data_IF_342543615645
#
_entry.id   IF_342543615645
#
_cell.length_a   1.000
_cell.length_b   1.000
_cell.length_c   1.000
_cell.angle_alpha   90.00
_cell.angle_beta   90.00
_cell.angle_gamma   90.00
#
_symmetry.space_group_name_H-M   'P 1'
#
loop_
_entity.id
_entity.type
_entity.pdbx_description
1 polymer ?
#
# COMPACT_ATOMS: atom_id res chain seq x y z
N UNK A 1 0.85 21.71 -5.52
CA UNK A 1 2.28 21.13 -6.49
C UNK A 1 2.71 20.01 -6.15
N UNK A 2 3.65 19.94 -5.80
CA UNK A 2 4.54 18.97 -4.38
C UNK A 2 3.66 18.10 -3.86
N UNK A 3 2.25 18.29 -3.60
CA UNK A 3 1.45 17.02 -2.66
C UNK A 3 0.88 16.07 -3.95
N UNK A 4 0.12 16.72 -5.42
CA UNK A 4 0.23 16.05 -6.55
C UNK A 4 1.29 15.13 -6.68
N UNK A 5 2.00 15.62 -6.87
CA UNK A 5 3.44 14.90 -7.05
C UNK A 5 3.60 13.66 -6.13
N UNK A 6 4.14 14.15 -5.11
CA UNK A 6 3.87 13.14 -3.72
C UNK A 6 2.84 11.91 -3.90
N UNK A 7 1.29 12.36 -4.41
CA UNK A 7 0.02 11.46 -5.03
C UNK A 7 0.29 10.27 -5.80
N UNK A 8 1.08 11.19 -6.67
CA UNK A 8 1.23 9.83 -7.87
C UNK A 8 2.21 8.87 -7.45
N UNK A 9 3.52 9.90 -7.19
CA UNK A 9 4.56 8.85 -6.59
C UNK A 9 4.43 7.94 -5.77
N UNK A 10 2.70 7.73 -5.08
CA UNK A 10 2.84 6.98 -4.02
C UNK A 10 2.18 6.12 -4.32
N UNK A 11 1.14 6.52 -5.97
CA UNK A 11 0.36 5.09 -6.54
C UNK A 11 1.75 4.42 -7.54
N UNK A 12 2.20 5.25 -7.99
CA UNK A 12 3.69 4.34 -8.62
C UNK A 12 3.95 3.10 -7.44
N UNK A 13 4.58 3.58 -6.09
CA UNK A 13 4.92 3.22 -5.46
C UNK A 13 4.02 1.72 -4.80
N UNK A 14 3.02 2.14 -5.12
CA UNK A 14 1.83 1.21 -4.43
C UNK A 14 1.94 -0.32 -5.85
N UNK A 15 1.92 -0.01 -7.32
CA UNK A 15 1.63 -0.86 -7.94
C UNK A 15 3.09 -1.67 -7.59
N UNK A 16 4.05 -0.80 -7.96
CA UNK A 16 5.60 -1.53 -7.88
C UNK A 16 5.61 -2.81 -6.82
N UNK A 17 5.16 -2.42 -5.62
CA UNK A 17 4.24 -3.05 -4.13
C UNK A 17 3.68 -4.07 -4.93
N UNK A 18 2.68 -4.21 -5.02
CA UNK A 18 1.53 -5.03 -5.63
C UNK A 18 2.15 -6.06 -6.75
N UNK A 19 3.03 -5.48 -7.48
CA UNK A 19 3.85 -6.19 -8.46
C UNK A 19 4.70 -7.33 -7.78
N UNK A 20 5.61 -6.93 -6.80
CA UNK A 20 6.65 -8.02 -6.47
C UNK A 20 5.84 -8.38 -5.28
N UNK A 21 4.53 -8.50 -4.83
CA UNK A 21 3.86 -8.98 -3.72
C UNK A 21 3.23 -10.13 -4.50
N UNK A 22 2.64 -10.05 -5.54
CA UNK A 22 2.21 -11.02 -6.91
C UNK A 22 3.41 -11.99 -7.07
N UNK A 23 4.32 -11.66 -7.12
CA UNK A 23 5.64 -12.13 -7.65
C UNK A 23 5.91 -13.04 -6.47
N UNK A 24 5.88 -12.24 -5.71
CA UNK A 24 6.33 -13.70 -3.89
C UNK A 24 5.32 -14.77 -3.99
N UNK A 25 4.21 -13.98 -4.07
CA UNK A 25 2.82 -15.07 -3.68
C UNK A 25 2.79 -16.41 -4.95
N UNK A 26 3.74 -15.88 -6.21
CA UNK A 26 3.37 -17.37 -7.16
C UNK A 26 5.02 -17.95 -6.88
N UNK A 27 5.94 -17.30 -6.15
CA UNK A 27 6.73 -17.99 -6.27
C UNK A 27 6.85 -19.14 -5.17
N UNK A 28 5.28 -18.74 -4.35
CA UNK A 28 5.28 -19.68 -2.66
C UNK A 28 4.25 -20.62 -3.51
N UNK A 29 4.81 -22.05 -3.55
CA UNK A 29 3.99 -23.14 -3.98
C UNK A 29 2.61 -23.37 -2.79
N UNK A 30 2.50 -22.52 -1.76
CA UNK A 30 1.49 -22.25 -1.05
C UNK A 30 1.08 -20.87 -0.17
N UNK A 31 1.15 -19.95 -1.20
CA UNK A 31 1.04 -18.80 -0.59
C UNK A 31 0.19 -18.75 0.49
N UNK A 32 0.54 -17.67 1.79
CA UNK A 32 0.18 -17.54 3.46
C UNK A 32 -1.17 -17.22 3.11
N UNK A 33 -1.98 -17.08 3.34
CA UNK A 33 -3.43 -15.93 3.18
C UNK A 33 -3.14 -14.87 3.83
N UNK A 34 -2.03 -14.38 4.58
CA UNK A 34 -1.84 -13.00 5.18
C UNK A 34 -1.26 -12.25 3.98
N UNK A 35 -0.50 -13.24 3.23
CA UNK A 35 0.29 -12.33 1.83
C UNK A 35 -0.74 -11.86 0.78
N UNK A 36 -1.87 -12.94 0.99
CA UNK A 36 -2.79 -12.74 -0.10
C UNK A 36 -3.68 -11.22 0.57
N UNK A 37 -4.26 -11.31 1.42
CA UNK A 37 -4.98 -10.41 2.41
C UNK A 37 -3.92 -8.94 2.36
N UNK A 38 -2.83 -9.01 2.72
CA UNK A 38 -1.88 -7.86 2.35
C UNK A 38 -2.13 -7.63 0.99
N UNK A 39 -1.77 -7.87 -0.18
CA UNK A 39 -2.18 -7.95 -1.42
C UNK A 39 -3.29 -7.01 -1.96
N UNK A 40 -4.57 -7.82 -1.48
CA UNK A 40 -5.95 -7.22 -2.06
C UNK A 40 -6.15 -5.67 -0.65
N UNK A 41 -4.96 -5.54 0.55
CA UNK A 41 -5.23 -4.23 0.53
C UNK A 41 -4.59 -3.15 0.17
N UNK A 42 -3.68 -3.78 -0.37
CA UNK A 42 -2.63 -2.92 -1.36
C UNK A 42 -3.56 -2.60 -2.59
N UNK A 43 -4.08 -3.41 -3.50
CA UNK A 43 -5.07 -3.19 -4.48
C UNK A 43 -6.36 -2.20 -4.35
N UNK A 44 -6.47 -2.17 -3.14
CA UNK A 44 -7.71 -1.52 -2.67
C UNK A 44 -7.30 -0.40 -2.37
N UNK A 45 -6.18 -0.20 -1.71
CA UNK A 45 -5.84 1.25 -1.06
C UNK A 45 -5.06 2.29 -2.73
N UNK A 46 -4.89 0.97 -3.99
CA UNK A 46 -4.15 2.17 -4.98
C UNK A 46 -5.77 2.22 -5.52
N UNK A 47 -6.84 1.47 -5.44
CA UNK A 47 -7.46 2.37 -6.24
C UNK A 47 -8.35 3.58 -5.40
N UNK A 48 -8.16 3.61 -4.37
CA UNK A 48 -8.88 4.67 -3.49
C UNK A 48 -7.82 5.90 -3.83
N UNK A 49 -6.52 6.01 -3.95
CA UNK A 49 -5.56 7.08 -3.91
C UNK A 49 -5.88 7.01 -5.62
N UNK A 50 -6.05 6.76 -6.45
CA UNK A 50 -6.83 7.13 -7.76
C UNK A 50 -8.08 7.77 -7.73
N UNK A 51 -8.87 7.98 -7.21
CA UNK A 51 -9.79 8.03 -6.65
C UNK A 51 -9.96 9.88 -6.24
N UNK A 52 -8.68 9.73 -5.08
CA UNK A 52 -7.53 11.18 -4.40
C UNK A 52 -7.41 11.60 -6.13
N UNK A 53 -6.77 11.23 -6.31
CA UNK A 53 -5.42 11.78 -7.41
C UNK A 53 -7.00 12.16 -8.68
N UNK A 54 -8.11 11.55 -9.09
CA UNK A 54 -9.24 12.25 -10.13
C UNK A 54 -9.90 13.67 -8.93
N UNK A 55 -10.16 13.09 -8.31
CA UNK A 55 -10.79 14.40 -7.35
C UNK A 55 -9.84 15.89 -7.21
N UNK A 56 -8.59 15.25 -6.94
CA UNK A 56 -7.33 15.92 -6.46
C UNK A 56 -7.25 17.58 -8.22
N UNK A 57 -6.77 16.48 -9.00
CA UNK A 57 -6.30 17.05 -10.01
C UNK A 57 -7.77 17.45 -10.96
N UNK A 58 -8.77 17.30 -10.52
CA UNK A 58 -10.03 17.34 -11.60
C UNK A 58 -10.66 18.77 -11.01
N UNK A 59 -11.65 18.40 -9.91
CA UNK A 59 -12.72 19.67 -9.64
C UNK A 59 -12.23 19.95 -8.17
N UNK A 60 -11.23 19.84 -7.39
CA UNK A 60 -11.42 20.30 -5.87
C UNK A 60 -9.86 20.52 -5.54
N UNK A 61 -8.65 20.89 -6.40
CA UNK A 61 -7.37 21.00 -6.31
C UNK A 61 -6.57 21.22 -4.41
N UNK A 62 -7.73 21.98 -3.43
CA UNK A 62 -7.41 22.35 -2.19
C UNK A 62 -8.01 20.96 -1.51
N UNK A 63 -8.45 20.18 -1.96
CA UNK A 63 -8.92 19.05 -1.35
C UNK A 63 -7.51 17.72 -1.47
N UNK A 64 -6.70 18.11 -2.07
CA UNK A 64 -4.92 17.94 -2.05
C UNK A 64 -4.29 17.97 -0.71
N UNK A 65 -4.69 19.67 -0.12
CA UNK A 65 -3.96 20.30 0.94
C UNK A 65 -4.03 19.97 2.48
N UNK A 66 -6.13 19.36 2.39
CA UNK A 66 -6.79 19.02 3.28
C UNK A 66 -5.99 17.54 3.68
N UNK A 67 -5.84 16.64 2.72
CA UNK A 67 -5.23 15.22 2.60
C UNK A 67 -4.10 14.98 2.42
N UNK A 68 -3.29 15.69 2.98
CA UNK A 68 -1.52 16.07 2.46
C UNK A 68 -0.66 15.47 3.56
N UNK A 69 -1.38 15.41 4.47
CA UNK A 69 -0.76 14.89 5.95
C UNK A 69 -1.09 13.35 5.76
N UNK A 70 -2.34 13.06 5.67
CA UNK A 70 -3.40 11.91 5.81
C UNK A 70 -1.89 10.73 4.44
N UNK A 71 -2.25 11.74 3.32
CA UNK A 71 -1.31 11.17 2.27
C UNK A 71 0.24 10.81 2.64
N UNK A 72 0.76 11.66 3.20
CA UNK A 72 2.21 11.48 3.72
C UNK A 72 2.31 10.61 4.94
N UNK A 73 1.48 10.22 5.93
CA UNK A 73 1.74 9.27 6.24
C UNK A 73 1.15 7.79 5.71
N UNK A 74 0.00 7.73 4.81
CA UNK A 74 -0.28 7.01 3.86
C UNK A 74 1.20 6.49 3.08
N UNK A 75 1.51 7.12 2.31
CA UNK A 75 2.92 6.93 1.90
C UNK A 75 4.11 6.49 2.63
N UNK A 76 4.27 6.77 3.90
CA UNK A 76 5.34 5.89 4.37
C UNK A 76 5.26 4.45 5.28
N UNK A 77 3.79 4.09 5.13
CA UNK A 77 3.42 2.92 5.63
C UNK A 77 3.79 2.17 4.33
N UNK A 78 3.43 2.62 3.12
CA UNK A 78 3.71 1.90 1.67
C UNK A 78 5.38 1.29 1.38
N UNK A 79 5.84 2.66 1.68
CA UNK A 79 7.39 2.65 1.56
C UNK A 79 8.01 1.37 2.58
N UNK A 80 7.89 1.47 4.16
CA UNK A 80 8.29 0.30 4.76
C UNK A 80 7.60 -0.92 4.26
N UNK A 81 6.68 -0.80 3.84
CA UNK A 81 5.88 -2.31 3.20
C UNK A 81 7.09 -2.81 1.90
N UNK A 82 7.48 -1.72 0.85
CA UNK A 82 8.56 -2.08 -0.48
C UNK A 82 9.29 -2.23 0.48
N UNK A 83 9.97 -1.66 1.20
CA UNK A 83 11.46 -1.84 1.52
C UNK A 83 11.43 -3.29 2.48
N UNK A 84 10.36 -3.41 3.60
CA UNK A 84 10.24 -4.97 4.08
C UNK A 84 10.43 -6.04 2.60
N UNK A 85 9.23 -6.15 1.42
CA UNK A 85 9.19 -6.94 0.62
C UNK A 85 10.47 -7.20 -0.11
N UNK A 86 11.26 -5.98 -0.43
CA UNK A 86 12.51 -6.20 -0.61
C UNK A 86 13.80 -6.41 -0.13
N UNK A 87 13.51 -6.12 1.06
CA UNK A 87 14.19 -7.56 1.99
C UNK A 87 14.01 -8.71 1.65
N UNK A 88 12.75 -9.55 1.94
CA UNK A 88 12.45 -10.78 1.67
C UNK A 88 12.84 -11.11 0.47
N UNK A 89 12.72 -10.75 -0.60
CA UNK A 89 13.21 -10.91 -2.21
C UNK A 89 15.07 -10.75 -2.04
N UNK A 90 15.63 -10.18 -1.47
CA UNK A 90 17.12 -10.02 -1.66
C UNK A 90 17.79 -11.49 -0.59
N UNK A 91 16.95 -11.79 0.41
CA UNK A 91 17.36 -12.75 1.79
C UNK A 91 17.60 -14.35 1.29
N UNK A 92 16.19 -13.94 0.01
CA UNK A 92 16.13 -15.78 -0.11
C UNK A 92 16.30 -16.46 -1.57
N UNK A 93 17.23 -15.73 -2.10
CA UNK A 93 17.10 -16.40 -3.76
C UNK A 93 17.07 -17.89 -3.95
N UNK A 94 17.15 -18.67 -3.11
CA UNK A 94 17.69 -19.60 -2.91
C UNK A 94 16.42 -20.92 -2.61
N UNK A 95 15.53 -20.14 -1.26
CA UNK A 95 14.69 -21.69 -0.75
C UNK A 95 13.96 -20.43 0.15
N UNK A 96 12.30 -20.09 -0.32
CA UNK A 96 11.17 -18.88 0.05
C UNK A 96 10.67 -20.39 1.21
N UNK A 97 10.87 -20.80 2.03
CA UNK A 97 10.53 -21.64 2.39
C UNK A 97 9.39 -21.68 3.63
N UNK A 98 8.21 -22.33 3.70
CA UNK A 98 7.19 -21.18 4.22
C UNK A 98 7.46 -21.34 5.84
N UNK A 99 8.54 -22.02 6.42
CA UNK A 99 8.96 -21.43 7.91
C UNK A 99 9.34 -19.80 7.77
N UNK A 100 9.94 -19.40 7.08
CA UNK A 100 10.53 -17.98 7.04
C UNK A 100 9.29 -16.92 6.46
N UNK A 101 8.18 -17.83 6.17
CA UNK A 101 6.98 -16.61 6.08
C UNK A 101 6.49 -16.38 7.14
N UNK A 102 6.32 -17.96 8.04
CA UNK A 102 5.79 -17.65 9.53
C UNK A 102 6.58 -16.89 10.39
N UNK A 103 7.79 -16.26 10.18
CA UNK A 103 8.51 -15.71 11.42
C UNK A 103 8.39 -13.97 10.77
N UNK A 104 7.86 -13.84 9.64
CA UNK A 104 7.22 -12.76 8.69
C UNK A 104 5.48 -12.34 9.03
N UNK A 105 4.52 -13.75 9.23
CA UNK A 105 3.62 -13.67 9.56
C UNK A 105 2.96 -12.45 10.14
N UNK A 106 3.24 -12.30 11.70
CA UNK A 106 2.93 -11.13 12.46
C UNK A 106 3.13 -9.62 12.03
N UNK A 107 4.56 -9.69 11.87
CA UNK A 107 4.22 -8.23 10.71
C UNK A 107 4.17 -7.94 9.67
N UNK A 108 3.72 -9.03 8.78
CA UNK A 108 2.71 -8.59 7.70
C UNK A 108 1.10 -8.57 7.89
N UNK A 109 0.67 -9.39 8.74
CA UNK A 109 -0.76 -8.36 9.65
C UNK A 109 -0.38 -6.98 10.17
N UNK A 110 0.51 -6.80 10.78
CA UNK A 110 0.79 -5.39 11.11
C UNK A 110 0.60 -4.37 10.15
N UNK A 111 1.19 -4.61 9.01
CA UNK A 111 1.07 -4.21 7.45
C UNK A 111 -0.48 -3.85 7.27
N UNK A 112 -0.91 -5.04 6.95
CA UNK A 112 -2.26 -4.61 6.38
C UNK A 112 -2.87 -4.48 7.43
N UNK A 113 -2.87 -4.36 8.79
CA UNK A 113 -4.01 -3.36 9.73
C UNK A 113 -3.38 -1.95 9.55
N UNK A 114 -2.35 -1.62 9.20
CA UNK A 114 -1.53 -0.51 9.32
C UNK A 114 -2.41 0.67 7.71
N UNK A 115 -2.14 -0.67 6.50
CA UNK A 115 -2.62 -0.20 5.89
C UNK A 115 -4.25 0.09 5.49
N UNK A 116 -4.88 -0.39 5.93
CA UNK A 116 -6.32 -0.69 6.16
C UNK A 116 -6.93 0.75 7.01
N UNK A 117 -6.18 0.74 8.46
CA UNK A 117 -6.65 2.07 9.17
C UNK A 117 -5.90 3.16 8.17
N UNK A 118 -5.15 3.33 7.84
CA UNK A 118 -4.72 4.58 6.15
C UNK A 118 -5.79 4.20 5.47
N UNK A 119 -6.17 3.69 4.65
CA UNK A 119 -7.97 3.40 3.43
C UNK A 119 -9.12 3.82 4.51
N UNK A 120 -9.46 3.69 5.30
CA UNK A 120 -10.55 4.04 6.03
C UNK A 120 -10.21 6.00 6.69
N UNK A 121 -9.16 6.06 7.14
CA UNK A 121 -9.04 7.33 7.35
C UNK A 121 -9.32 8.32 6.32
N UNK A 122 -8.34 8.05 5.17
CA UNK A 122 -9.07 8.61 3.95
C UNK A 122 -9.72 8.51 3.34
N UNK A 123 -10.41 7.54 3.30
CA UNK A 123 -11.86 7.38 2.46
C UNK A 123 -12.96 8.30 2.86
N UNK A 124 -12.67 8.31 5.20
CA UNK A 124 -13.50 9.09 5.44
C UNK A 124 -13.13 10.49 5.05
N UNK A 125 -12.11 11.19 5.18
CA UNK A 125 -11.68 12.63 4.72
C UNK A 125 -12.47 12.92 3.68
N UNK A 126 -12.05 11.60 2.25
CA UNK A 126 -12.29 11.92 0.77
C UNK A 126 -14.16 12.07 0.93
N UNK A 127 -14.83 10.95 1.59
CA UNK A 127 -16.01 11.48 2.09
C UNK A 127 -17.24 12.74 2.50
N UNK A 128 -16.15 13.21 3.99
CA UNK A 128 -16.30 14.41 4.32
C UNK A 128 -16.21 15.58 3.33
N UNK A 129 -15.34 15.64 2.36
CA UNK A 129 -14.96 16.76 2.03
C UNK A 129 -15.68 16.30 -0.15
N UNK A 130 -16.64 15.50 0.05
CA UNK A 130 -17.41 15.26 -1.26
C UNK A 130 -18.95 15.23 -1.18
N UNK A 131 -19.28 14.94 -0.09
CA UNK A 131 -20.69 15.15 0.83
C UNK A 131 -21.12 16.64 0.85
#
# INVERSE_FOLDING_TARGET
MAEVIGLVASVITLAETAVKLGRLINRLHEAPAELLALSNEIENFRVLLYEVEKVALGNRPQMAEKLSETLCDANSKVLIIRGFLERVDADDAKAIDRLVWIRHKGKIRTFQSQLRDARLHLSAMLDANTS
#
